data_IF_323541857109
#
_entry.id   IF_323541857109
#
_cell.length_a   1.000
_cell.length_b   1.000
_cell.length_c   1.000
_cell.angle_alpha   90.00
_cell.angle_beta   90.00
_cell.angle_gamma   90.00
#
_symmetry.space_group_name_H-M   'P 1'
#
loop_
_entity.id
_entity.type
_entity.pdbx_description
1 polymer ?
#
# COMPACT_ATOMS: atom_id res chain seq x y z
N UNK A 1 -12.59 -6.99 5.77
CA UNK A 1 -13.18 -8.71 5.87
C UNK A 1 -15.04 -9.17 6.06
N UNK A 2 -15.38 -8.08 6.57
CA UNK A 2 -16.98 -8.25 7.08
C UNK A 2 -17.37 -8.10 5.30
N UNK A 3 -17.25 -7.09 4.42
CA UNK A 3 -17.95 -7.08 2.89
C UNK A 3 -17.26 -7.94 2.28
N UNK A 4 -15.82 -8.69 2.16
CA UNK A 4 -15.64 -9.55 1.33
C UNK A 4 -16.00 -11.11 1.62
N UNK A 5 -16.32 -11.33 2.92
CA UNK A 5 -16.80 -12.83 3.07
C UNK A 5 -15.82 -13.51 3.93
N UNK A 6 -14.61 -12.75 4.04
CA UNK A 6 -13.48 -13.59 4.29
C UNK A 6 -13.07 -13.20 5.74
N UNK A 7 -12.71 -14.44 6.78
CA UNK A 7 -12.43 -13.78 7.86
C UNK A 7 -11.41 -13.00 8.08
N UNK A 8 -11.03 -12.59 9.11
CA UNK A 8 -9.81 -11.62 9.58
C UNK A 8 -8.79 -12.24 9.99
N UNK A 9 -8.52 -13.39 9.98
CA UNK A 9 -7.64 -14.43 10.04
C UNK A 9 -6.52 -14.26 8.75
N UNK A 10 -7.79 -15.10 7.82
CA UNK A 10 -7.09 -14.67 6.24
C UNK A 10 -6.80 -13.58 5.91
N UNK A 11 -7.21 -12.79 6.48
CA UNK A 11 -6.49 -11.30 5.81
C UNK A 11 -5.10 -11.10 6.53
N UNK A 12 -4.77 -11.16 8.01
CA UNK A 12 -4.10 -11.11 8.90
C UNK A 12 -2.40 -12.03 8.33
N UNK A 13 -3.19 -13.52 7.90
CA UNK A 13 -1.36 -14.22 7.57
C UNK A 13 -1.62 -14.20 6.07
N UNK A 14 -2.37 -13.94 4.98
CA UNK A 14 -2.12 -13.28 3.42
C UNK A 14 -1.73 -12.02 3.04
N UNK A 15 -1.96 -10.81 4.21
CA UNK A 15 -1.77 -9.62 3.72
C UNK A 15 0.13 -9.46 3.50
N UNK A 16 0.29 -8.83 2.33
CA UNK A 16 1.33 -8.10 1.90
C UNK A 16 1.84 -9.38 1.17
N UNK A 17 1.41 -10.59 0.83
CA UNK A 17 2.03 -11.49 0.33
C UNK A 17 1.48 -11.71 -1.30
N UNK A 18 2.91 -11.74 -2.16
CA UNK A 18 3.04 -11.79 -3.69
C UNK A 18 2.56 -13.38 -4.02
N UNK A 19 1.77 -13.06 -5.15
CA UNK A 19 2.00 -14.62 -5.42
C UNK A 19 2.87 -15.25 -6.41
N UNK A 20 3.35 -16.14 -5.97
CA UNK A 20 4.43 -16.89 -7.24
C UNK A 20 4.06 -17.39 -8.38
N UNK A 21 2.95 -16.72 -9.42
CA UNK A 21 2.68 -17.11 -10.44
C UNK A 21 2.90 -16.39 -11.49
N UNK A 22 3.49 -16.08 -12.46
CA UNK A 22 3.42 -15.38 -13.72
C UNK A 22 1.89 -15.47 -14.38
N UNK A 23 1.37 -16.29 -14.67
CA UNK A 23 -0.04 -16.35 -15.08
C UNK A 23 -0.87 -15.69 -14.81
N UNK A 24 -0.41 -14.99 -13.39
CA UNK A 24 -1.61 -13.69 -12.73
C UNK A 24 -1.23 -12.42 -12.99
N UNK A 25 -0.15 -11.97 -13.73
CA UNK A 25 0.15 -10.89 -14.25
C UNK A 25 -0.96 -10.39 -15.85
N UNK A 26 -0.91 -11.60 -16.23
CA UNK A 26 -1.81 -11.76 -17.75
C UNK A 26 -3.12 -11.83 -17.30
N UNK A 27 -3.58 -12.34 -16.10
CA UNK A 27 -5.15 -12.11 -16.07
C UNK A 27 -5.65 -10.88 -15.16
N UNK A 28 -4.46 -9.89 -14.79
CA UNK A 28 -5.01 -8.68 -14.27
C UNK A 28 -4.98 -7.68 -15.43
N UNK A 29 -4.05 -7.51 -16.29
CA UNK A 29 -4.44 -7.04 -17.35
C UNK A 29 -5.71 -7.03 -18.20
N UNK A 30 -6.62 -7.91 -18.03
CA UNK A 30 -8.01 -8.53 -18.55
C UNK A 30 -9.26 -8.13 -17.49
N UNK A 31 -8.61 -7.99 -16.39
CA UNK A 31 -9.83 -7.54 -15.50
C UNK A 31 -10.19 -5.80 -14.95
N UNK A 32 -9.18 -5.06 -15.78
CA UNK A 32 -9.47 -3.90 -15.68
C UNK A 32 -10.13 -3.22 -16.84
N UNK A 33 -10.68 -4.28 -17.82
CA UNK A 33 -11.88 -3.96 -19.31
C UNK A 33 -13.03 -4.18 -18.48
N UNK A 34 -13.79 -4.90 -17.75
CA UNK A 34 -14.66 -5.19 -17.71
C UNK A 34 -15.81 -6.23 -18.08
N UNK A 35 -16.66 -6.95 -17.34
CA UNK A 35 -17.25 -8.16 -16.83
C UNK A 35 -16.42 -8.87 -16.17
N UNK A 36 -16.93 -9.34 -14.72
CA UNK A 36 -17.00 -9.96 -13.73
C UNK A 36 -17.58 -11.64 -14.25
N UNK A 37 -17.62 -12.51 -14.72
CA UNK A 37 -18.10 -13.88 -15.05
C UNK A 37 -17.30 -14.71 -13.74
N UNK A 38 -18.32 -15.30 -13.08
CA UNK A 38 -17.97 -15.95 -11.51
C UNK A 38 -16.90 -17.09 -11.61
N UNK A 39 -16.78 -17.50 -13.16
CA UNK A 39 -15.95 -19.11 -13.18
C UNK A 39 -14.46 -18.59 -12.85
N UNK A 40 -13.63 -17.54 -13.29
CA UNK A 40 -12.33 -17.72 -12.76
C UNK A 40 -12.11 -16.97 -11.44
N UNK A 41 -13.06 -16.53 -10.73
CA UNK A 41 -13.00 -16.62 -9.31
C UNK A 41 -12.10 -17.61 -8.38
N UNK A 42 -12.89 -18.71 -9.46
CA UNK A 42 -13.14 -20.45 -7.66
C UNK A 42 -11.34 -20.55 -8.26
N UNK A 43 -10.26 -20.42 -8.66
CA UNK A 43 -8.95 -21.09 -9.46
C UNK A 43 -8.42 -20.21 -8.74
N UNK A 44 -8.81 -19.05 -8.69
CA UNK A 44 -7.21 -17.73 -7.84
C UNK A 44 -7.46 -18.53 -6.45
N UNK A 45 -5.70 -18.05 -6.14
CA UNK A 45 -4.91 -18.44 -5.38
C UNK A 45 -5.50 -17.49 -3.86
N UNK A 46 -5.48 -17.83 -3.01
CA UNK A 46 -6.14 -16.86 -1.64
C UNK A 46 -5.58 -15.49 -1.63
N UNK A 47 -4.29 -15.39 -1.93
CA UNK A 47 -3.52 -14.16 -1.46
C UNK A 47 -4.08 -13.04 -2.93
N UNK A 48 -4.53 -13.55 -4.11
CA UNK A 48 -5.20 -12.91 -4.73
C UNK A 48 -6.44 -12.15 -5.24
N UNK A 49 -7.19 -13.27 -3.97
CA UNK A 49 -8.55 -13.13 -3.89
C UNK A 49 -8.53 -11.90 -2.50
N UNK A 50 -7.46 -11.94 -1.82
CA UNK A 50 -7.66 -11.00 -0.59
C UNK A 50 -7.25 -9.65 -1.09
N UNK A 51 -6.20 -9.71 -2.28
CA UNK A 51 -5.86 -8.23 -3.01
C UNK A 51 -7.33 -7.75 -3.56
N UNK A 52 -7.68 -8.43 -4.08
CA UNK A 52 -8.82 -7.92 -5.47
C UNK A 52 -9.99 -7.39 -4.30
N UNK A 53 -10.45 -8.18 -3.29
CA UNK A 53 -10.98 -7.37 -2.00
C UNK A 53 -10.64 -6.44 -1.22
N UNK A 54 -9.79 -6.25 -0.81
CA UNK A 54 -8.97 -4.69 -0.92
C UNK A 54 -9.06 -4.19 -1.55
N UNK A 55 -8.74 -4.21 -2.64
CA UNK A 55 -8.85 -2.71 -3.99
C UNK A 55 -10.13 -2.50 -3.78
N UNK A 56 -11.38 -3.72 -4.04
CA UNK A 56 -12.56 -3.20 -3.93
C UNK A 56 -12.89 -2.05 -2.99
N UNK A 57 -12.72 -2.55 -1.73
CA UNK A 57 -12.56 -1.92 -0.34
C UNK A 57 -12.42 -0.70 -0.39
N UNK A 58 -10.54 -0.59 -0.81
CA UNK A 58 -10.53 0.87 -1.20
C UNK A 58 -11.43 1.62 -2.09
N UNK A 59 -11.58 1.25 -2.82
CA UNK A 59 -12.81 2.29 -3.89
C UNK A 59 -14.01 2.49 -3.06
N UNK A 60 -14.79 1.43 -2.66
CA UNK A 60 -15.39 1.79 -1.99
C UNK A 60 -15.70 2.72 -0.86
N UNK A 61 -14.91 2.90 0.43
CA UNK A 61 -14.54 3.64 1.15
C UNK A 61 -14.12 5.14 0.58
N UNK A 62 -13.05 5.41 -0.34
CA UNK A 62 -13.26 6.71 -1.54
C UNK A 62 -14.15 6.99 -1.36
N UNK A 63 -14.97 6.20 -2.34
CA UNK A 63 -15.91 6.77 -2.92
C UNK A 63 -17.46 7.53 -1.86
N UNK A 64 -17.44 7.13 -0.31
CA UNK A 64 -18.26 7.49 0.41
C UNK A 64 -17.57 8.99 1.34
N UNK A 65 -16.59 8.68 1.64
CA UNK A 65 -16.53 9.47 2.64
C UNK A 65 -14.77 9.52 2.14
N UNK A 66 -14.38 10.84 3.00
CA UNK A 66 -13.05 11.47 2.88
C UNK A 66 -12.09 10.74 3.64
N UNK A 67 -10.93 9.58 3.18
CA UNK A 67 -10.28 8.87 4.33
C UNK A 67 -9.03 8.84 3.98
N UNK A 68 -8.04 8.23 5.24
CA UNK A 68 -6.88 8.04 5.20
C UNK A 68 -6.76 6.77 4.95
N UNK A 69 -5.77 6.52 4.22
CA UNK A 69 -5.78 4.95 3.53
C UNK A 69 -4.04 4.56 3.70
N UNK A 70 -3.33 3.80 4.21
CA UNK A 70 -1.99 3.39 4.36
C UNK A 70 -1.51 1.90 4.12
N UNK A 71 -1.03 1.95 3.02
CA UNK A 71 -0.45 0.65 1.79
C UNK A 71 -1.50 0.34 1.40
N UNK A 72 -1.09 -1.34 0.65
CA UNK A 72 -2.65 -1.93 0.55
C UNK A 72 -2.17 -1.21 -1.25
N UNK A 73 -1.42 -1.30 -1.50
CA UNK A 73 -1.59 -0.46 -3.33
C UNK A 73 -2.57 1.07 -3.07
N UNK A 74 -3.09 1.59 -2.31
CA UNK A 74 -4.50 2.00 -2.35
C UNK A 74 -3.84 3.27 -3.94
N UNK A 75 -3.03 3.68 -3.77
CA UNK A 75 -2.31 5.11 -4.79
C UNK A 75 -2.53 3.86 -6.08
N UNK A 76 -2.73 2.62 -6.44
CA UNK A 76 -3.18 2.15 -7.40
C UNK A 76 -4.54 2.02 -7.75
N UNK A 77 -5.12 1.30 -6.38
CA UNK A 77 -6.25 1.19 -6.60
C UNK A 77 -7.29 2.82 -6.90
N UNK A 78 -6.68 3.88 -6.38
CA UNK A 78 -7.66 5.06 -6.57
C UNK A 78 -6.66 5.85 -7.53
N UNK A 79 -6.17 5.31 -8.93
CA UNK A 79 -4.98 6.38 -9.61
C UNK A 79 -5.73 6.95 -10.11
N UNK A 80 -7.09 6.57 -11.13
CA UNK A 80 -8.10 7.59 -11.35
C UNK A 80 -9.05 8.30 -10.59
N UNK A 81 -8.28 8.69 -9.60
CA UNK A 81 -9.10 9.82 -8.26
C UNK A 81 -8.93 10.73 -8.33
N UNK A 82 -9.35 11.78 -9.31
CA UNK A 82 -8.30 12.84 -9.03
C UNK A 82 -8.02 13.82 -7.70
N UNK A 83 -8.61 12.93 -6.78
CA UNK A 83 -8.55 13.84 -5.72
C UNK A 83 -7.80 13.15 -4.28
N UNK A 84 -6.99 12.07 -4.89
CA UNK A 84 -6.17 11.16 -4.21
C UNK A 84 -4.94 11.84 -4.21
N UNK A 85 -4.57 11.95 -3.11
CA UNK A 85 -3.20 12.47 -2.62
C UNK A 85 -2.18 11.27 -2.34
N UNK A 86 -1.13 11.10 -2.76
CA UNK A 86 -0.30 9.58 -2.94
C UNK A 86 0.91 10.07 -2.46
N UNK A 87 1.23 9.57 -1.25
CA UNK A 87 2.27 10.01 -0.31
C UNK A 87 3.43 8.84 0.13
N UNK A 88 4.65 8.98 0.17
CA UNK A 88 5.31 8.00 0.58
C UNK A 88 6.02 8.28 1.43
N UNK A 89 6.34 8.13 2.53
CA UNK A 89 6.82 8.44 3.89
C UNK A 89 7.86 7.26 4.29
N UNK A 90 9.59 7.69 4.50
CA UNK A 90 9.93 7.16 4.79
C UNK A 90 10.95 7.75 5.95
N UNK A 91 12.58 7.47 6.42
CA UNK A 91 13.36 7.53 7.35
C UNK A 91 14.57 7.20 7.26
N UNK A 92 15.80 7.60 7.74
CA UNK A 92 17.02 7.08 7.17
C UNK A 92 16.89 5.87 8.30
N UNK A 93 18.16 4.60 7.85
CA UNK A 93 17.81 3.57 8.42
C UNK A 93 18.73 3.55 9.77
N UNK A 94 19.41 4.56 10.41
CA UNK A 94 19.80 4.46 11.77
C UNK A 94 18.80 4.82 12.66
N UNK A 95 17.94 5.82 12.09
CA UNK A 95 16.79 6.15 12.85
C UNK A 95 15.56 5.30 13.03
N UNK A 96 15.25 4.32 11.89
CA UNK A 96 14.02 3.28 11.95
C UNK A 96 14.89 2.39 12.63
N UNK A 97 16.14 1.73 12.60
CA UNK A 97 16.69 0.98 13.95
C UNK A 97 16.74 1.22 15.04
N UNK A 98 16.80 2.63 15.62
CA UNK A 98 16.29 2.77 17.04
C UNK A 98 15.31 2.62 17.28
N UNK A 99 13.96 3.48 16.30
CA UNK A 99 12.87 3.15 16.65
C UNK A 99 12.26 2.13 16.81
N UNK A 100 12.59 1.06 15.82
CA UNK A 100 12.24 -0.56 16.09
C UNK A 100 12.74 -1.15 17.03
N UNK A 101 13.94 -1.40 17.57
CA UNK A 101 14.95 -1.65 18.75
C UNK A 101 14.15 -1.19 19.84
N UNK A 102 13.77 -0.14 19.90
CA UNK A 102 12.89 0.59 21.32
C UNK A 102 11.62 0.43 21.28
N UNK A 103 10.66 0.12 20.14
CA UNK A 103 9.29 -0.13 20.18
C UNK A 103 9.49 -2.01 20.27
N UNK A 104 10.17 -2.41 19.71
CA UNK A 104 9.69 -3.66 19.97
C UNK A 104 11.18 -4.66 21.04
N UNK A 105 11.59 -3.70 21.42
CA UNK A 105 12.36 -4.68 22.65
C UNK A 105 13.33 -5.42 22.64
N UNK A 106 13.88 -5.07 21.24
CA UNK A 106 15.02 -5.66 20.54
C UNK A 106 16.52 -5.31 20.20
N UNK A 107 17.60 -5.79 20.05
CA UNK A 107 19.13 -5.36 19.58
C UNK A 107 19.21 -4.75 18.02
N UNK A 108 19.65 -3.96 17.93
CA UNK A 108 19.67 -2.90 16.42
C UNK A 108 20.27 -4.02 15.57
N UNK A 109 20.93 -4.98 15.87
CA UNK A 109 21.48 -5.87 14.86
C UNK A 109 19.93 -6.62 14.24
N UNK A 110 18.86 -6.95 15.20
CA UNK A 110 17.57 -7.05 14.86
C UNK A 110 16.48 -6.93 14.65
N UNK A 111 16.03 -5.40 15.06
CA UNK A 111 15.77 -4.48 14.48
C UNK A 111 15.97 -4.33 13.19
N UNK A 112 17.39 -4.13 12.57
CA UNK A 112 18.43 -3.98 10.89
C UNK A 112 17.17 -5.29 10.15
N UNK A 113 17.36 -6.45 10.96
CA UNK A 113 16.55 -7.56 10.07
C UNK A 113 15.90 -7.24 10.21
N UNK A 114 14.52 -7.46 10.68
CA UNK A 114 13.26 -6.52 10.79
C UNK A 114 12.85 -5.63 9.96
N UNK A 115 13.43 -4.63 9.77
CA UNK A 115 13.20 -3.42 8.63
C UNK A 115 13.46 -4.36 7.35
N UNK A 116 14.90 -4.81 7.39
CA UNK A 116 15.71 -5.63 5.89
C UNK A 116 14.21 -6.03 5.04
N UNK A 117 13.54 -7.62 6.18
CA UNK A 117 13.18 -8.70 5.72
C UNK A 117 11.15 -7.62 5.65
N UNK A 118 11.15 -6.79 6.15
CA UNK A 118 9.44 -6.24 5.86
C UNK A 118 9.55 -4.85 4.72
N UNK A 119 10.55 -4.56 4.46
CA UNK A 119 10.57 -3.58 3.43
C UNK A 119 10.91 -4.23 2.60
N UNK A 120 11.39 -5.99 1.59
CA UNK A 120 11.58 -6.64 1.13
C UNK A 120 10.14 -7.33 1.03
N UNK A 121 9.63 -7.41 1.70
CA UNK A 121 8.00 -8.05 1.71
C UNK A 121 6.93 -6.37 0.67
N UNK A 122 7.04 -5.74 1.66
CA UNK A 122 6.49 -4.43 0.85
C UNK A 122 6.69 -4.33 -0.42
N UNK A 123 7.66 -4.04 -0.80
CA UNK A 123 8.65 -4.07 -1.93
C UNK A 123 8.34 -5.12 -3.30
N UNK A 124 8.51 -6.30 -2.79
CA UNK A 124 8.15 -7.77 -3.54
C UNK A 124 6.49 -7.34 -3.78
N UNK A 125 5.24 -6.78 -3.06
CA UNK A 125 4.18 -7.19 -2.88
C UNK A 125 3.49 -5.83 -3.71
N UNK A 126 3.87 -4.91 -3.33
CA UNK A 126 3.55 -3.40 -4.01
C UNK A 126 4.65 -3.50 -5.52
N UNK A 127 5.44 -3.74 -5.83
CA UNK A 127 6.03 -4.66 -7.60
C UNK A 127 5.28 -5.11 -8.53
N UNK A 128 4.74 -5.98 -7.54
CA UNK A 128 4.26 -7.42 -8.36
C UNK A 128 2.81 -6.75 -8.97
N UNK A 129 1.93 -5.94 -7.74
CA UNK A 129 0.57 -5.86 -8.24
C UNK A 129 0.67 -4.72 -8.45
N UNK A 130 1.47 -3.58 -8.86
CA UNK A 130 1.33 -2.26 -9.33
C UNK A 130 1.95 -2.03 -10.67
N UNK A 131 3.01 -3.05 -10.60
CA UNK A 131 4.09 -2.94 -11.84
C UNK A 131 5.21 -1.22 -11.92
N UNK A 132 4.61 -1.43 -10.48
CA UNK A 132 5.98 -0.37 -10.29
C UNK A 132 6.70 -0.27 -9.43
N UNK A 133 7.65 0.40 -9.05
CA UNK A 133 9.24 0.40 -8.13
C UNK A 133 8.49 1.13 -6.90
N UNK A 134 8.70 0.45 -5.65
CA UNK A 134 8.14 0.67 -4.39
C UNK A 134 9.24 1.82 -3.62
N UNK A 135 8.61 2.87 -3.32
CA UNK A 135 9.60 4.37 -2.98
C UNK A 135 10.32 4.65 -3.97
N UNK A 136 9.83 4.58 -5.58
CA UNK A 136 10.34 5.22 -6.37
C UNK A 136 9.43 6.82 -6.49
N UNK A 137 9.87 7.85 -6.40
CA UNK A 137 9.30 8.90 -6.25
C UNK A 137 8.54 9.16 -6.99
N UNK A 138 8.93 9.19 -8.25
CA UNK A 138 7.54 9.43 -9.74
C UNK A 138 6.59 8.91 -9.05
N UNK A 139 6.55 8.03 -8.70
CA UNK A 139 5.07 6.98 -8.38
C UNK A 139 4.60 7.83 -7.10
N UNK A 140 4.71 8.57 -6.73
CA UNK A 140 4.07 9.81 -5.52
C UNK A 140 3.85 10.93 -5.83
N UNK A 141 2.84 11.91 -5.18
CA UNK A 141 2.65 13.55 -5.22
C UNK A 141 3.39 13.90 -4.54
N UNK A 142 3.67 13.28 -3.04
CA UNK A 142 4.77 13.60 -2.73
C UNK A 142 5.74 13.18 -1.40
N UNK A 143 6.60 13.01 -1.71
CA UNK A 143 7.84 12.26 -0.58
C UNK A 143 8.34 13.04 0.77
N UNK A 144 8.42 12.42 1.57
CA UNK A 144 8.91 13.04 3.33
C UNK A 144 9.97 12.01 3.85
N UNK A 145 10.86 12.57 4.38
CA UNK A 145 11.82 12.04 5.00
C UNK A 145 11.87 12.57 6.49
N UNK A 146 10.95 11.83 7.48
CA UNK A 146 10.91 11.82 9.18
C UNK A 146 12.32 11.89 9.82
N UNK A 147 13.05 11.89 9.15
CA UNK A 147 14.67 11.68 9.65
C UNK A 147 14.68 13.08 9.72
N UNK A 148 14.38 14.44 8.98
CA UNK A 148 14.75 15.29 8.38
C UNK A 148 13.61 16.44 9.33
N UNK A 149 12.30 16.04 9.44
CA UNK A 149 11.35 16.87 10.17
C UNK A 149 10.34 15.79 10.80
N UNK A 150 9.83 16.76 12.06
CA UNK A 150 9.01 16.04 12.89
C UNK A 150 7.65 15.23 12.21
N UNK A 151 6.95 14.60 12.92
CA UNK A 151 5.63 14.08 12.48
C UNK A 151 4.92 15.18 12.56
N UNK A 152 4.57 16.35 13.72
CA UNK A 152 3.84 17.71 13.34
C UNK A 152 4.12 18.35 12.04
N UNK A 153 5.11 18.44 11.58
CA UNK A 153 6.00 19.19 10.42
C UNK A 153 5.49 18.53 8.64
N UNK A 154 5.83 17.35 9.16
CA UNK A 154 5.00 16.45 8.11
C UNK A 154 3.71 16.08 7.59
N UNK A 155 2.80 16.48 8.63
CA UNK A 155 1.13 16.93 8.55
C UNK A 155 1.21 18.06 8.26
N UNK A 156 1.56 19.23 8.55
CA UNK A 156 1.47 20.85 8.04
C UNK A 156 1.81 20.76 6.86
N UNK A 157 3.08 19.81 6.17
CA UNK A 157 3.35 19.87 4.89
C UNK A 157 2.32 19.17 3.90
N UNK A 158 1.78 18.13 4.43
CA UNK A 158 0.84 17.28 3.71
C UNK A 158 -0.66 18.04 3.56
N UNK A 159 -0.94 18.87 4.93
CA UNK A 159 -1.99 19.73 4.68
C UNK A 159 -2.18 21.11 3.48
N UNK A 160 -0.65 21.39 3.57
CA UNK A 160 -0.34 22.53 2.47
C UNK A 160 -0.50 22.35 1.32
N UNK A 161 0.30 21.14 0.71
CA UNK A 161 0.07 20.21 -0.13
C UNK A 161 -1.13 20.05 -1.29
N UNK A 162 -1.85 19.82 -0.02
CA UNK A 162 -3.12 18.82 -0.41
C UNK A 162 -4.45 20.86 -1.04
N UNK A 163 -4.28 22.06 -0.18
CA UNK A 163 -4.44 22.67 -0.38
C UNK A 163 -4.61 23.67 -1.87
N UNK A 164 -2.86 23.38 -1.58
CA UNK A 164 -2.68 23.94 -3.35
C UNK A 164 -2.96 23.24 -4.19
N UNK A 165 -3.39 21.78 -3.83
CA UNK A 165 -3.68 20.92 -5.21
C UNK A 165 -5.33 21.71 -5.24
N UNK A 166 -6.14 22.03 -4.55
CA UNK A 166 -7.53 22.15 -4.65
C UNK A 166 -7.54 23.97 -5.26
N UNK A 167 -6.78 24.57 -5.09
CA UNK A 167 -6.44 25.70 -5.97
C UNK A 167 -6.17 25.68 -7.35
N UNK A 168 -5.26 24.61 -7.61
CA UNK A 168 -4.72 24.10 -9.27
C UNK A 168 -5.99 23.40 -10.26
N UNK A 169 -7.02 22.95 -9.39
CA UNK A 169 -8.35 22.70 -10.32
C UNK A 169 -9.36 23.45 -10.64
#
# INVERSE_FOLDING_TARGET
AKDSGFCEEIFENHDERPTNSFLYSLVMDTYTGGNYSAAPFLDMPLNHKVFLAQFDTIKKIASEESCVIVGRCADYALASNPDCLSIFVHADMDDRIRHVSKREDVTESKAKDMIQKRDKQRSSYYNYYTCKKWGDSRSYDLTLNTSKITPEACVDIILDFRKKMEQKK
#
